data_IF_925167381593
#
_entry.id   IF_925167381593
#
_cell.length_a   1.000
_cell.length_b   1.000
_cell.length_c   1.000
_cell.angle_alpha   90.00
_cell.angle_beta   90.00
_cell.angle_gamma   90.00
#
_symmetry.space_group_name_H-M   'P 1'
#
loop_
_entity.id
_entity.type
_entity.pdbx_description
1 polymer ?
#
# COMPACT_ATOMS: atom_id res chain seq x y z
N UNK A 1 -28.78 -0.76 36.01
CA UNK A 1 -27.49 -1.56 35.79
C UNK A 1 -26.83 -0.20 36.60
N UNK A 2 -26.68 -0.69 37.67
CA UNK A 2 -25.30 -0.22 38.34
C UNK A 2 -24.01 -0.90 38.18
N UNK A 3 -23.36 -1.05 37.03
CA UNK A 3 -22.35 -1.46 36.75
C UNK A 3 -21.30 -0.56 36.86
N UNK A 4 -20.17 -0.23 37.85
CA UNK A 4 -19.12 0.38 38.77
C UNK A 4 -18.80 0.47 36.98
N UNK A 5 -18.53 1.68 37.04
CA UNK A 5 -17.20 2.71 35.35
C UNK A 5 -16.07 1.52 35.44
N UNK A 6 -15.32 1.04 36.22
CA UNK A 6 -13.91 0.63 36.54
C UNK A 6 -14.31 -1.15 35.52
N UNK A 7 -15.97 -1.74 36.06
CA UNK A 7 -16.15 -3.24 35.29
C UNK A 7 -16.22 -3.37 33.69
N UNK A 8 -17.03 -2.03 33.20
CA UNK A 8 -17.26 -1.96 31.79
C UNK A 8 -16.03 -1.29 31.33
N UNK A 9 -15.04 -0.25 32.18
CA UNK A 9 -13.54 -0.45 31.08
C UNK A 9 -12.46 -1.47 30.76
N UNK A 10 -12.64 -2.61 32.21
CA UNK A 10 -11.83 -3.75 32.29
C UNK A 10 -12.26 -4.68 30.92
N UNK A 11 -14.25 -4.58 30.66
CA UNK A 11 -14.65 -5.57 30.24
C UNK A 11 -13.91 -5.07 28.38
N UNK A 12 -14.36 -3.41 28.49
CA UNK A 12 -13.72 -2.79 27.20
C UNK A 12 -12.75 -3.22 26.92
N UNK A 13 -11.75 -3.24 27.58
CA UNK A 13 -10.24 -3.49 27.50
C UNK A 13 -10.12 -5.42 26.57
N UNK A 14 -10.52 -6.01 27.58
CA UNK A 14 -10.88 -7.54 27.44
C UNK A 14 -11.40 -7.42 26.49
N UNK A 15 -12.32 -7.04 25.69
CA UNK A 15 -13.13 -7.15 24.40
C UNK A 15 -11.75 -7.09 23.16
N UNK A 16 -11.75 -5.77 23.00
CA UNK A 16 -10.44 -5.36 22.85
C UNK A 16 -9.52 -6.20 22.51
N UNK A 17 -8.98 -6.58 23.51
CA UNK A 17 -7.62 -7.38 23.68
C UNK A 17 -8.07 -8.51 22.96
N UNK A 18 -9.48 -9.19 22.84
CA UNK A 18 -9.87 -10.77 22.11
C UNK A 18 -9.69 -10.08 21.06
N UNK A 19 -10.62 -9.18 20.54
CA UNK A 19 -10.25 -8.29 19.24
C UNK A 19 -9.19 -8.47 18.12
N UNK A 20 -8.28 -7.79 18.86
CA UNK A 20 -6.67 -7.84 18.06
C UNK A 20 -6.28 -9.08 18.45
N UNK A 21 -6.36 -10.21 19.17
CA UNK A 21 -5.54 -11.53 18.92
C UNK A 21 -6.40 -12.37 18.02
N UNK A 22 -7.90 -12.01 17.73
CA UNK A 22 -8.25 -12.87 17.06
C UNK A 22 -8.88 -12.36 15.20
N UNK A 23 -8.25 -11.26 15.27
CA UNK A 23 -8.80 -10.53 14.31
C UNK A 23 -8.18 -11.10 12.92
N UNK A 24 -8.90 -11.25 11.99
CA UNK A 24 -8.14 -11.66 10.65
C UNK A 24 -7.69 -9.95 10.27
N UNK A 25 -6.30 -10.14 9.76
CA UNK A 25 -5.54 -9.44 9.04
C UNK A 25 -6.64 -8.83 7.70
N UNK A 26 -7.08 -7.52 7.46
CA UNK A 26 -7.72 -7.06 6.36
C UNK A 26 -6.74 -6.82 5.15
N UNK A 27 -7.46 -6.97 4.05
CA UNK A 27 -6.45 -7.09 2.68
C UNK A 27 -5.09 -7.69 2.65
N UNK A 28 -5.20 -8.78 3.65
CA UNK A 28 -3.97 -10.05 3.92
C UNK A 28 -3.55 -10.05 1.95
N UNK A 29 -4.38 -10.24 0.91
CA UNK A 29 -4.57 -10.36 -0.48
C UNK A 29 -5.71 -9.27 -1.27
N UNK A 30 -5.01 -8.75 -2.31
CA UNK A 30 -5.84 -7.79 -3.29
C UNK A 30 -6.90 -9.23 -4.02
N UNK A 31 -8.28 -8.49 -3.88
CA UNK A 31 -9.08 -9.15 -4.56
C UNK A 31 -9.67 -8.63 -6.19
N UNK A 32 -9.25 -9.21 -7.05
CA UNK A 32 -9.56 -8.62 -8.20
C UNK A 32 -10.75 -9.45 -8.74
N UNK A 33 -11.66 -8.68 -9.98
CA UNK A 33 -12.88 -9.29 -10.04
C UNK A 33 -13.32 -10.51 -10.46
N UNK A 34 -12.16 -11.39 -10.92
CA UNK A 34 -11.58 -12.68 -11.38
C UNK A 34 -10.93 -13.67 -9.98
N UNK A 35 -11.51 -13.25 -9.25
CA UNK A 35 -10.44 -13.67 -7.93
C UNK A 35 -11.52 -14.30 -7.04
N UNK A 36 -11.14 -16.08 -7.03
CA UNK A 36 -12.50 -16.75 -6.25
C UNK A 36 -12.06 -16.53 -4.73
N UNK A 37 -13.00 -16.19 -3.99
CA UNK A 37 -13.03 -15.30 -2.44
C UNK A 37 -13.88 -16.72 -1.50
N UNK A 38 -13.35 -16.97 -0.91
CA UNK A 38 -13.86 -17.32 0.26
C UNK A 38 -13.77 -16.96 1.92
N UNK A 39 -15.33 -17.59 2.55
CA UNK A 39 -15.50 -17.06 3.75
C UNK A 39 -14.36 -15.84 4.82
N UNK A 40 -13.03 -16.51 4.46
CA UNK A 40 -11.96 -15.82 5.53
C UNK A 40 -11.08 -15.05 4.62
N UNK A 41 -11.44 -14.97 3.57
CA UNK A 41 -10.91 -13.69 3.05
C UNK A 41 -11.17 -12.23 2.99
N UNK A 42 -10.78 -11.75 4.15
CA UNK A 42 -11.53 -10.17 4.34
C UNK A 42 -10.51 -8.85 3.51
N UNK A 43 -11.23 -8.49 2.53
CA UNK A 43 -10.65 -7.21 2.22
C UNK A 43 -11.73 -6.04 1.63
N UNK A 44 -10.99 -5.22 2.03
CA UNK A 44 -11.98 -3.64 2.11
C UNK A 44 -12.64 -3.24 0.77
N UNK A 45 -11.58 -3.87 -0.16
CA UNK A 45 -12.05 -3.49 -1.56
C UNK A 45 -12.14 -4.42 -2.82
N UNK A 46 -12.49 -4.83 -4.19
CA UNK A 46 -12.50 -5.53 -5.06
C UNK A 46 -12.02 -4.72 -6.07
N UNK A 47 -11.12 -4.88 -7.03
CA UNK A 47 -10.35 -3.97 -8.17
C UNK A 47 -11.35 -4.86 -9.05
N UNK A 48 -11.98 -3.54 -10.05
CA UNK A 48 -13.12 -3.78 -11.62
C UNK A 48 -12.40 -4.40 -12.47
N UNK A 49 -11.40 -5.28 -12.12
CA UNK A 49 -10.61 -6.00 -13.53
C UNK A 49 -9.61 -6.90 -13.24
N UNK A 50 -9.69 -7.93 -13.84
CA UNK A 50 -9.24 -9.06 -13.68
C UNK A 50 -7.89 -9.01 -14.07
N UNK A 51 -7.04 -10.07 -13.37
CA UNK A 51 -5.46 -10.74 -12.91
C UNK A 51 -5.94 -11.35 -14.19
N UNK A 52 -5.25 -11.23 -15.27
CA UNK A 52 -5.09 -12.24 -16.12
C UNK A 52 -4.30 -11.44 -17.63
N UNK A 53 -3.42 -12.03 -18.46
CA UNK A 53 -2.94 -11.80 -19.30
C UNK A 53 -3.58 -10.65 -20.31
N UNK A 54 -2.93 -9.76 -20.89
CA UNK A 54 -3.25 -9.04 -21.55
C UNK A 54 -2.17 -8.29 -23.05
N UNK A 55 -2.59 -7.19 -23.37
CA UNK A 55 -1.89 -6.49 -24.77
C UNK A 55 -1.13 -5.42 -23.49
N UNK A 56 0.08 -5.72 -23.68
CA UNK A 56 1.69 -5.22 -22.76
C UNK A 56 2.18 -3.88 -23.83
N UNK A 57 1.46 -4.38 -25.38
CA UNK A 57 2.69 -3.14 -26.27
C UNK A 57 2.51 -1.77 -25.81
N UNK A 58 1.57 -0.90 -25.08
CA UNK A 58 1.67 0.46 -24.57
C UNK A 58 2.15 0.70 -23.45
N UNK A 59 2.05 -0.51 -22.57
CA UNK A 59 3.19 -0.20 -21.76
C UNK A 59 4.54 -0.87 -21.66
N UNK A 60 5.08 -1.25 -22.76
CA UNK A 60 6.40 -1.82 -22.94
C UNK A 60 6.92 -0.53 -23.91
N UNK A 61 6.29 -0.15 -24.98
CA UNK A 61 6.69 0.97 -25.55
C UNK A 61 7.35 2.07 -24.35
N UNK A 62 6.27 2.63 -23.33
CA UNK A 62 6.09 3.73 -22.35
C UNK A 62 7.11 3.40 -21.37
N UNK A 63 7.68 2.17 -21.13
CA UNK A 63 8.48 1.92 -20.17
C UNK A 63 9.81 1.83 -20.82
N UNK A 64 10.26 1.17 -22.15
CA UNK A 64 11.62 1.47 -22.82
C UNK A 64 12.12 2.52 -23.09
N UNK A 65 10.64 3.61 -23.34
CA UNK A 65 11.01 5.09 -23.43
C UNK A 65 12.25 5.69 -22.25
N UNK A 66 11.13 5.65 -20.85
CA UNK A 66 11.09 6.17 -19.31
C UNK A 66 12.86 5.63 -18.80
N UNK A 67 12.47 4.68 -18.61
CA UNK A 67 13.52 3.42 -18.14
C UNK A 67 14.40 2.26 -18.70
N UNK A 68 15.60 2.05 -18.29
CA UNK A 68 16.45 1.04 -18.85
C UNK A 68 15.47 -0.08 -18.28
N UNK A 69 16.68 -1.49 -18.80
CA UNK A 69 15.82 -3.11 -18.24
C UNK A 69 16.12 -3.01 -17.18
N UNK A 70 16.89 -2.76 -16.30
CA UNK A 70 17.22 -2.61 -14.84
C UNK A 70 16.35 -2.12 -14.17
N UNK A 71 15.77 -0.81 -14.20
CA UNK A 71 14.92 -0.02 -13.75
C UNK A 71 13.89 -0.55 -13.97
N UNK A 72 13.18 -0.70 -15.18
CA UNK A 72 11.95 -1.34 -15.64
C UNK A 72 11.77 -2.44 -14.86
N UNK A 73 12.61 -3.70 -14.77
CA UNK A 73 12.51 -4.62 -13.86
C UNK A 73 12.51 -4.50 -12.13
N UNK A 74 12.63 -3.35 -11.79
CA UNK A 74 12.77 -3.00 -10.36
C UNK A 74 11.65 -2.89 -9.79
N UNK A 75 11.03 -2.00 -11.26
CA UNK A 75 9.70 -1.43 -10.60
C UNK A 75 8.70 -2.27 -11.14
N UNK A 76 8.83 -3.80 -11.99
CA UNK A 76 8.02 -4.66 -11.74
C UNK A 76 8.39 -5.94 -10.95
N UNK A 77 9.16 -5.39 -10.54
CA UNK A 77 9.23 -7.01 -9.15
C UNK A 77 8.42 -5.85 -8.35
N UNK A 78 8.50 -4.55 -8.07
CA UNK A 78 8.07 -3.61 -7.04
C UNK A 78 6.20 -4.31 -7.02
N UNK A 79 5.84 -4.04 -8.49
CA UNK A 79 4.22 -4.09 -8.39
C UNK A 79 3.93 -5.16 -8.25
N UNK A 80 4.70 -6.34 -8.68
CA UNK A 80 4.55 -7.87 -8.42
C UNK A 80 4.15 -8.27 -6.92
N UNK A 81 5.67 -8.03 -6.36
CA UNK A 81 5.44 -7.98 -4.25
C UNK A 81 4.32 -7.49 -3.63
N UNK A 82 3.34 -6.17 -4.23
CA UNK A 82 2.12 -6.10 -4.25
C UNK A 82 1.19 -6.56 -4.43
N UNK A 83 0.93 -7.24 -5.67
CA UNK A 83 0.37 -8.53 -6.39
C UNK A 83 0.24 -9.69 -5.42
N UNK A 84 1.39 -10.38 -5.42
CA UNK A 84 1.58 -11.07 -4.54
C UNK A 84 1.38 -11.59 -3.48
N UNK A 85 1.02 -9.82 -2.49
CA UNK A 85 0.72 -10.31 -0.90
C UNK A 85 2.34 -10.44 -0.31
N UNK A 86 3.32 -10.34 -0.46
CA UNK A 86 4.71 -10.80 -0.16
C UNK A 86 5.31 -9.20 0.07
N UNK A 87 4.55 -8.14 -0.08
CA UNK A 87 5.46 -6.81 0.15
C UNK A 87 5.62 -6.73 1.68
N UNK A 88 4.64 -7.71 2.71
CA UNK A 88 4.95 -7.04 4.07
C UNK A 88 6.20 -8.16 4.20
N UNK A 89 6.20 -9.42 4.00
CA UNK A 89 7.78 -9.84 4.23
C UNK A 89 8.98 -9.69 3.62
N UNK A 90 9.05 -8.84 2.72
CA UNK A 90 10.10 -8.31 1.72
C UNK A 90 10.69 -7.15 3.00
N UNK A 91 9.79 -6.43 3.65
CA UNK A 91 10.45 -5.20 4.08
C UNK A 91 11.02 -4.14 3.39
N UNK A 92 10.63 -4.01 2.38
CA UNK A 92 11.09 -2.76 1.07
C UNK A 92 10.31 -2.06 0.65
N UNK A 93 11.05 -0.66 0.41
CA UNK A 93 10.04 0.14 -0.20
C UNK A 93 10.97 0.44 -1.34
N UNK A 94 9.93 1.28 -2.25
CA UNK A 94 10.75 1.57 -3.91
C UNK A 94 11.22 3.35 -3.38
N UNK A 95 12.43 3.75 -4.18
CA UNK A 95 12.28 5.46 -4.26
C UNK A 95 12.68 5.40 -5.34
N UNK A 96 12.15 6.06 -6.13
CA UNK A 96 11.92 6.87 -7.51
C UNK A 96 12.87 8.31 -7.62
N UNK A 97 14.17 8.29 -7.76
CA UNK A 97 14.72 9.43 -7.56
C UNK A 97 15.58 10.00 -9.54
N UNK A 98 15.63 10.80 -9.13
CA UNK A 98 15.99 10.80 -10.72
C UNK A 98 15.67 13.44 -11.01
N UNK A 99 16.28 13.52 -11.95
CA UNK A 99 15.68 14.57 -12.50
C UNK A 99 14.25 15.11 -12.99
N UNK A 100 13.66 16.56 -12.80
CA UNK A 100 12.05 16.58 -13.42
C UNK A 100 12.09 16.56 -15.33
N UNK A 101 10.91 15.76 -15.07
CA UNK A 101 10.80 15.50 -16.55
C UNK A 101 10.87 13.70 -16.92
N UNK A 102 11.69 13.29 -15.94
CA UNK A 102 11.59 11.86 -16.07
C UNK A 102 11.14 10.45 -16.15
N UNK A 103 9.78 11.65 -15.75
CA UNK A 103 8.60 9.68 -16.01
C UNK A 103 8.13 9.52 -14.53
N UNK A 104 8.64 9.50 -13.82
CA UNK A 104 8.40 9.45 -11.93
C UNK A 104 6.61 9.30 -11.83
N UNK A 105 6.11 10.46 -12.14
CA UNK A 105 4.89 10.96 -12.08
C UNK A 105 4.02 10.20 -12.91
N UNK A 106 4.62 9.92 -13.82
CA UNK A 106 4.03 8.62 -14.74
C UNK A 106 3.53 7.43 -14.29
N UNK A 107 4.49 7.24 -13.84
CA UNK A 107 4.96 5.28 -13.54
C UNK A 107 4.09 5.99 -11.75
N UNK A 108 3.86 6.49 -11.40
CA UNK A 108 3.01 7.04 -9.96
C UNK A 108 1.87 6.52 -10.05
N UNK A 109 1.21 7.39 -11.34
CA UNK A 109 -0.32 7.36 -11.89
C UNK A 109 -0.31 6.16 -12.32
N UNK A 110 0.18 5.49 -13.10
CA UNK A 110 -0.44 4.19 -13.98
C UNK A 110 -0.71 3.02 -12.22
N UNK A 111 0.71 3.19 -11.41
CA UNK A 111 0.17 2.24 -10.05
C UNK A 111 -0.58 2.46 -9.15
N UNK A 112 -1.17 4.11 -9.53
CA UNK A 112 -1.86 4.20 -8.56
C UNK A 112 -3.25 3.34 -9.00
N UNK A 113 -3.68 4.23 -10.63
CA UNK A 113 -4.53 3.70 -10.90
C UNK A 113 -4.92 2.05 -11.29
N UNK A 114 -3.77 1.56 -10.91
CA UNK A 114 -3.63 -0.17 -10.73
C UNK A 114 -3.87 -0.57 -9.52
N UNK A 115 -3.58 0.21 -8.67
CA UNK A 115 -4.18 -0.11 -7.38
C UNK A 115 -5.31 1.14 -6.59
N UNK A 116 -6.42 1.44 -7.28
CA UNK A 116 -7.31 2.27 -7.27
C UNK A 116 -8.19 1.63 -5.60
N UNK A 117 -7.68 2.41 -4.83
CA UNK A 117 -8.93 2.23 -3.72
C UNK A 117 -8.20 1.57 -2.80
N UNK A 118 -6.55 1.15 -2.97
CA UNK A 118 -5.73 0.53 -1.99
C UNK A 118 -4.16 1.33 -1.53
N UNK A 119 -4.27 2.52 -2.64
CA UNK A 119 -3.19 3.71 -2.29
C UNK A 119 -3.72 4.37 -1.50
N UNK A 120 -2.61 5.09 -0.53
CA UNK A 120 -2.90 6.22 -0.22
C UNK A 120 -1.66 7.17 -0.07
N UNK A 121 -1.75 8.79 -0.08
CA UNK A 121 -0.65 9.68 -0.47
C UNK A 121 -0.62 10.46 1.24
N UNK A 122 0.50 10.71 1.07
CA UNK A 122 0.92 11.37 2.26
C UNK A 122 1.81 12.40 2.05
N UNK A 123 2.49 13.40 2.83
CA UNK A 123 3.07 14.31 2.78
C UNK A 123 4.25 13.98 3.72
N UNK A 124 5.19 13.99 3.21
CA UNK A 124 6.68 13.63 3.66
C UNK A 124 6.97 14.46 5.04
N UNK A 125 6.38 15.83 4.69
CA UNK A 125 6.50 17.12 5.95
C UNK A 125 5.94 16.59 7.22
N UNK A 126 4.67 15.64 7.16
CA UNK A 126 4.18 15.63 8.27
C UNK A 126 4.49 14.28 9.02
N UNK A 127 5.55 13.75 8.35
CA UNK A 127 6.40 12.24 9.07
C UNK A 127 6.93 13.42 10.26
N UNK A 128 7.53 14.87 9.78
CA UNK A 128 8.32 15.37 11.20
C UNK A 128 7.64 16.07 12.14
N UNK A 129 6.38 16.18 12.12
CA UNK A 129 5.14 16.98 13.00
C UNK A 129 5.00 15.84 14.16
N UNK A 130 5.46 15.37 15.74
CA UNK A 130 4.92 14.44 16.44
C UNK A 130 3.32 14.54 16.76
N UNK A 131 2.30 15.42 16.27
CA UNK A 131 0.81 15.46 16.22
C UNK A 131 0.08 15.07 15.41
N UNK A 132 0.89 14.71 14.54
CA UNK A 132 0.37 13.96 13.06
C UNK A 132 0.41 11.77 13.10
N UNK A 133 1.23 11.81 14.58
CA UNK A 133 1.21 9.99 14.23
C UNK A 133 0.25 9.52 14.47
N UNK A 134 -0.60 9.70 15.11
CA UNK A 134 -2.39 8.82 14.76
C UNK A 134 -2.88 8.78 13.85
N UNK A 135 -2.66 9.02 12.84
CA UNK A 135 -4.01 9.70 11.06
C UNK A 135 -2.15 8.52 10.42
N UNK A 136 -0.79 8.21 11.03
CA UNK A 136 -0.01 7.53 10.11
C UNK A 136 0.19 6.51 10.33
N UNK A 137 -0.14 6.05 11.87
CA UNK A 137 -0.47 4.79 12.62
C UNK A 137 -1.62 3.64 11.28
N UNK A 138 -2.55 4.32 11.15
CA UNK A 138 -3.46 3.62 9.96
C UNK A 138 -2.72 3.57 8.76
N UNK A 139 -2.09 4.36 8.06
CA UNK A 139 -1.55 4.68 6.86
C UNK A 139 -0.34 4.23 6.42
N UNK A 140 0.64 4.05 7.46
CA UNK A 140 1.79 3.29 7.97
C UNK A 140 1.27 2.14 7.80
N UNK A 141 0.28 1.44 8.05
CA UNK A 141 -0.30 0.13 8.43
C UNK A 141 -0.73 -0.83 6.93
N UNK A 142 -0.88 0.48 6.53
CA UNK A 142 -1.59 0.58 4.90
C UNK A 142 -0.26 0.17 4.02
N UNK A 143 0.91 0.84 4.64
CA UNK A 143 2.41 1.45 3.97
C UNK A 143 2.91 0.02 4.15
N UNK A 144 2.84 -0.66 5.07
CA UNK A 144 3.66 -2.47 5.71
C UNK A 144 2.83 -2.98 4.87
N UNK A 145 1.67 -3.36 4.70
CA UNK A 145 0.49 -4.22 3.79
C UNK A 145 1.12 -3.66 2.13
N UNK A 146 1.06 -2.36 1.93
CA UNK A 146 1.55 -2.16 0.73
C UNK A 146 2.92 -1.36 0.13
N UNK A 147 3.27 -1.39 -0.55
CA UNK A 147 4.68 -0.87 -1.02
C UNK A 147 4.74 0.12 -0.99
N UNK A 148 5.64 1.20 -0.19
CA UNK A 148 5.64 2.68 -0.13
C UNK A 148 6.63 3.16 -1.13
N UNK A 149 5.70 4.04 -2.05
CA UNK A 149 6.41 4.80 -2.76
C UNK A 149 6.77 6.02 -2.63
N UNK A 150 7.42 6.31 -2.40
CA UNK A 150 7.84 7.82 -2.01
C UNK A 150 8.76 8.57 -3.72
N UNK A 151 8.12 9.65 -3.15
CA UNK A 151 7.93 11.27 -4.00
C UNK A 151 9.21 11.83 -3.27
N UNK A 152 10.38 11.99 -4.18
CA UNK A 152 11.35 12.58 -4.06
C UNK A 152 11.42 13.91 -2.38
N UNK A 153 12.38 13.25 -1.36
CA UNK A 153 13.22 14.18 -0.56
C UNK A 153 13.88 15.55 -1.42
N UNK A 154 13.12 16.32 -2.11
CA UNK A 154 14.03 17.58 -1.98
C UNK A 154 15.19 17.76 -0.99
N UNK A 155 16.35 16.94 -0.77
CA UNK A 155 17.39 17.86 0.11
C UNK A 155 17.94 19.19 -0.67
N UNK A 156 17.04 20.07 -0.08
CA UNK A 156 17.82 21.92 -0.06
C UNK A 156 18.74 21.51 0.89
N UNK A 157 20.05 21.15 0.25
CA UNK A 157 21.34 21.01 0.54
C UNK A 157 22.02 22.64 0.37
N UNK A 158 21.52 23.26 0.97
CA UNK A 158 22.46 24.71 0.53
C UNK A 158 22.83 25.10 1.49
#
# INVERSE_FOLDING_TARGET
WDAESGMIDSWHKYCQKQMRDSFHTLDDKLIFSNTETNKKDYASKKLNYPLEAGDLSAYEKLMSTLYSEEERTKIEWAIGSIVSGESKKLQKFMVLYGAAGTGKSTVLNIIQQLFDGYYSVFDAKALGSSSNWKHLKQTLWLLFNTMAICRELRTTLD
#
